data_IF_355954372257
#
_entry.id   IF_355954372257
#
_cell.length_a   1.000
_cell.length_b   1.000
_cell.length_c   1.000
_cell.angle_alpha   90.00
_cell.angle_beta   90.00
_cell.angle_gamma   90.00
#
_symmetry.space_group_name_H-M   'P 1'
#
loop_
_entity.id
_entity.type
_entity.pdbx_description
1 polymer ?
#
# COMPACT_ATOMS: atom_id res chain seq x y z
N UNK A 1 -9.50 14.32 12.06
CA UNK A 1 -9.38 12.62 11.88
C UNK A 1 -8.83 12.57 10.96
N UNK A 2 -7.98 11.54 11.27
CA UNK A 2 -7.29 10.66 9.73
C UNK A 2 -7.37 9.13 10.27
N UNK A 3 -7.67 8.50 8.99
CA UNK A 3 -7.88 6.89 8.73
C UNK A 3 -6.69 6.49 8.37
N UNK A 4 -5.44 5.72 9.04
CA UNK A 4 -4.72 4.97 7.88
C UNK A 4 -5.18 3.29 8.16
N UNK A 5 -4.05 3.05 6.90
CA UNK A 5 -4.37 1.76 6.45
C UNK A 5 -2.29 1.34 6.23
N UNK A 6 -2.10 0.23 6.78
CA UNK A 6 -0.91 -0.46 6.35
C UNK A 6 -1.20 -1.57 5.56
N UNK A 7 -0.32 -2.12 3.97
CA UNK A 7 -0.04 -2.89 4.41
C UNK A 7 1.17 -3.81 4.54
N UNK A 8 1.90 -4.56 5.23
CA UNK A 8 2.94 -5.41 5.34
C UNK A 8 3.27 -6.49 4.38
N UNK A 9 4.24 -6.57 3.74
CA UNK A 9 4.84 -7.46 3.20
C UNK A 9 6.10 -8.62 3.89
N UNK A 10 6.39 -9.56 4.21
CA UNK A 10 6.67 -10.86 4.34
C UNK A 10 8.06 -10.90 4.82
N UNK A 11 9.00 -11.92 5.64
CA UNK A 11 9.53 -12.01 6.75
C UNK A 11 10.72 -11.21 6.75
N UNK A 12 11.40 -10.17 6.22
CA UNK A 12 12.68 -9.40 6.50
C UNK A 12 12.40 -8.51 7.10
N UNK A 13 11.11 -7.57 6.91
CA UNK A 13 11.54 -6.19 7.64
C UNK A 13 11.83 -5.04 6.39
N UNK A 14 11.19 -5.38 5.08
CA UNK A 14 11.37 -4.71 4.30
C UNK A 14 10.23 -4.46 3.34
N UNK A 15 9.37 -2.95 3.67
CA UNK A 15 8.41 -2.34 2.77
C UNK A 15 7.30 -2.63 3.32
N UNK A 16 7.24 -1.90 4.24
CA UNK A 16 5.08 -1.40 4.80
C UNK A 16 5.13 -0.26 3.65
N UNK A 17 3.43 -0.67 3.28
CA UNK A 17 2.85 0.02 1.92
C UNK A 17 1.85 0.47 3.01
N UNK A 18 1.81 2.08 3.08
CA UNK A 18 0.56 2.91 4.34
C UNK A 18 0.34 4.06 3.82
N UNK A 19 -0.60 4.57 3.66
CA UNK A 19 -1.50 5.34 3.15
C UNK A 19 -2.69 5.74 3.90
N UNK A 20 -2.85 7.19 3.83
CA UNK A 20 -3.88 7.90 4.91
C UNK A 20 -4.75 8.77 4.25
N UNK A 21 -6.41 9.35 5.25
CA UNK A 21 -6.72 9.90 4.58
C UNK A 21 -6.31 11.62 4.69
N UNK A 22 -5.51 11.98 5.52
CA UNK A 22 -4.64 13.13 6.20
C UNK A 22 -5.06 13.82 4.50
N UNK A 23 -3.89 13.96 3.46
CA UNK A 23 -3.68 14.82 2.32
C UNK A 23 -5.22 14.82 1.25
N UNK A 24 -5.86 13.99 1.31
CA UNK A 24 -7.25 13.91 0.81
C UNK A 24 -7.97 14.73 1.12
N UNK A 25 -8.32 14.96 2.91
CA UNK A 25 -8.86 15.84 3.70
C UNK A 25 -8.43 17.12 4.38
N UNK A 26 -6.96 17.46 3.60
CA UNK A 26 -6.44 18.50 4.26
C UNK A 26 -7.23 19.61 4.28
N UNK A 27 -7.76 20.07 2.72
CA UNK A 27 -8.64 21.38 3.10
C UNK A 27 -10.11 21.31 3.41
N UNK A 28 -10.36 20.40 3.41
CA UNK A 28 -11.72 20.18 4.62
C UNK A 28 -11.83 18.80 5.26
N UNK A 29 -10.93 19.16 6.81
CA UNK A 29 -11.12 17.99 7.63
C UNK A 29 -12.02 17.97 8.04
N UNK A 30 -12.78 16.33 8.41
CA UNK A 30 -13.47 15.65 8.96
C UNK A 30 -13.28 15.54 10.06
N UNK A 31 -14.28 16.29 10.80
CA UNK A 31 -14.67 16.29 12.56
C UNK A 31 -15.32 15.51 12.69
N UNK A 32 -14.85 14.54 13.84
CA UNK A 32 -16.14 13.23 14.03
C UNK A 32 -16.70 13.38 15.55
N UNK A 33 -17.37 13.67 16.14
CA UNK A 33 -18.09 14.03 17.36
C UNK A 33 -18.24 12.83 18.09
N UNK A 34 -17.91 12.73 19.39
CA UNK A 34 -18.32 10.89 20.42
C UNK A 34 -19.64 10.77 19.67
N UNK A 35 -19.51 9.09 19.85
CA UNK A 35 -21.08 8.57 19.12
C UNK A 35 -21.21 8.62 17.62
N UNK A 36 -19.95 9.29 16.96
CA UNK A 36 -20.33 9.33 15.30
C UNK A 36 -19.79 8.09 14.83
N UNK A 37 -20.13 7.85 14.05
CA UNK A 37 -19.55 6.25 12.99
C UNK A 37 -18.87 6.89 11.97
N UNK A 38 -17.61 6.66 11.79
CA UNK A 38 -16.95 7.08 10.45
C UNK A 38 -16.48 6.24 9.74
N UNK A 39 -16.73 6.10 8.36
CA UNK A 39 -16.11 4.56 7.32
C UNK A 39 -15.02 5.44 6.31
N UNK A 40 -13.83 4.85 6.30
CA UNK A 40 -13.35 5.08 5.15
C UNK A 40 -12.68 4.05 4.47
N UNK A 41 -13.06 4.40 3.22
CA UNK A 41 -12.56 3.60 1.91
C UNK A 41 -11.28 4.18 1.19
N UNK A 42 -10.60 2.91 1.46
CA UNK A 42 -9.60 2.56 0.34
C UNK A 42 -9.09 1.95 -1.04
N UNK A 43 -9.65 2.45 -2.18
CA UNK A 43 -9.39 1.70 -3.49
C UNK A 43 -7.93 1.78 -3.94
N UNK A 44 -7.10 1.23 -4.46
CA UNK A 44 -6.11 1.05 -5.06
C UNK A 44 -5.93 -0.52 -5.82
N UNK A 45 -4.85 -0.42 -6.99
CA UNK A 45 -4.61 -1.36 -7.62
C UNK A 45 -3.20 -2.05 -6.82
N UNK A 46 -3.93 -3.46 -6.46
CA UNK A 46 -2.44 -4.15 -6.20
C UNK A 46 -0.96 -4.18 -6.73
N UNK A 47 -0.10 -4.08 -6.38
CA UNK A 47 1.05 -4.13 -7.24
C UNK A 47 1.33 -5.78 -7.89
N UNK A 48 2.40 -5.84 -8.68
CA UNK A 48 2.85 -7.22 -8.62
C UNK A 48 3.85 -7.30 -7.12
N UNK A 49 3.29 -7.90 -6.74
CA UNK A 49 3.67 -8.78 -5.38
C UNK A 49 4.53 -9.91 -5.43
N UNK A 50 5.33 -10.48 -4.71
CA UNK A 50 5.67 -11.62 -4.56
C UNK A 50 4.81 -12.67 -4.35
N UNK A 51 4.73 -14.06 -3.92
CA UNK A 51 4.04 -14.94 -3.93
C UNK A 51 4.34 -15.24 -2.51
N UNK A 52 2.82 -15.05 -1.76
CA UNK A 52 2.56 -15.16 -0.41
C UNK A 52 1.89 -14.63 0.52
N UNK A 53 1.82 -14.07 1.97
CA UNK A 53 0.55 -13.62 3.19
C UNK A 53 1.38 -12.54 3.49
N UNK A 54 0.43 -11.43 3.30
CA UNK A 54 0.29 -10.25 3.41
C UNK A 54 -0.99 -9.63 4.80
N UNK A 55 -0.43 -9.07 5.56
CA UNK A 55 -1.30 -8.38 6.36
C UNK A 55 -2.05 -6.78 6.08
N UNK A 56 -3.27 -6.87 6.55
CA UNK A 56 -3.55 -5.17 6.06
C UNK A 56 -4.25 -4.75 7.79
N UNK A 57 -3.66 -3.72 8.09
CA UNK A 57 -3.59 -3.31 9.32
C UNK A 57 -4.03 -2.43 9.57
N UNK A 58 -5.39 -1.65 9.58
CA UNK A 58 -6.08 -0.06 9.51
C UNK A 58 -5.55 0.03 10.91
N UNK A 59 -5.85 1.46 11.08
CA UNK A 59 -5.71 2.58 12.14
C UNK A 59 -6.50 3.60 11.96
N UNK A 60 -6.50 4.36 13.11
CA UNK A 60 -7.06 5.45 13.32
C UNK A 60 -6.18 6.27 14.37
N UNK A 61 -6.17 7.73 14.13
CA UNK A 61 -5.30 8.66 14.63
C UNK A 61 -6.21 10.46 14.43
N UNK A 62 -5.40 11.36 15.12
CA UNK A 62 -5.51 12.43 15.61
C UNK A 62 -4.21 13.20 15.14
N UNK A 63 -4.49 14.71 14.45
CA UNK A 63 -3.09 15.38 14.40
C UNK A 63 -3.04 15.35 12.70
N UNK A 64 -1.27 15.83 12.35
CA UNK A 64 -1.11 16.05 11.44
C UNK A 64 -0.51 14.67 10.70
N UNK A 65 0.13 14.57 9.90
CA UNK A 65 1.15 13.50 9.07
C UNK A 65 2.04 13.50 10.27
N UNK A 66 2.53 14.97 10.78
CA UNK A 66 4.12 15.02 10.97
C UNK A 66 3.74 14.59 13.07
N UNK A 67 2.61 14.79 13.42
CA UNK A 67 2.49 15.17 14.76
C UNK A 67 0.70 14.02 14.72
N UNK A 68 0.71 12.98 14.65
CA UNK A 68 0.10 12.78 15.33
C UNK A 68 -0.30 11.78 16.60
N UNK A 69 -1.71 12.06 17.30
CA UNK A 69 -1.65 10.68 18.64
C UNK A 69 -2.74 9.22 17.61
N UNK A 70 -2.22 8.39 17.99
CA UNK A 70 -2.46 7.12 17.47
C UNK A 70 -3.87 6.57 18.67
N UNK A 71 -4.59 6.48 18.39
CA UNK A 71 -6.47 6.22 19.40
C UNK A 71 -6.45 4.99 19.19
N UNK A 72 -6.31 4.00 17.65
CA UNK A 72 -6.56 2.44 17.87
C UNK A 72 -5.75 1.85 16.44
N UNK A 73 -4.95 0.98 16.91
CA UNK A 73 -4.76 0.11 15.64
C UNK A 73 -5.28 -1.18 16.09
N UNK A 74 -5.70 -2.32 14.73
CA UNK A 74 -6.50 -3.19 14.46
C UNK A 74 -5.06 -3.83 13.68
N UNK A 75 -4.13 -4.82 14.30
CA UNK A 75 -2.97 -5.00 13.74
C UNK A 75 -3.86 -6.45 13.06
N UNK A 76 -3.15 -6.61 12.31
CA UNK A 76 -3.47 -7.85 10.95
C UNK A 76 -4.67 -8.31 11.13
N UNK A 77 -5.72 -7.27 11.02
CA UNK A 77 -7.20 -7.25 10.57
C UNK A 77 -7.65 -8.05 9.57
N UNK A 78 -6.57 -7.95 8.47
CA UNK A 78 -7.07 -8.99 7.06
C UNK A 78 -5.85 -9.40 6.44
N UNK A 79 -5.67 -10.95 6.18
CA UNK A 79 -4.79 -11.88 5.42
C UNK A 79 -5.14 -11.56 4.18
N UNK A 80 -4.06 -11.47 2.93
CA UNK A 80 -4.34 -11.48 1.73
C UNK A 80 -3.25 -12.79 1.55
N UNK A 81 -3.45 -13.75 0.33
CA UNK A 81 -2.54 -14.57 -0.38
C UNK A 81 -2.25 -13.89 -1.68
N UNK A 82 -0.87 -13.56 -2.03
CA UNK A 82 -0.83 -13.11 -3.37
C UNK A 82 -0.45 -15.05 -3.46
N UNK A 83 -1.41 -14.85 -4.91
CA UNK A 83 -0.60 -16.00 -6.26
C UNK A 83 0.35 -15.35 -7.33
N UNK A 84 1.53 -14.63 -7.05
CA UNK A 84 1.89 -14.18 -8.39
C UNK A 84 2.27 -15.54 -9.68
N UNK A 85 1.65 -15.11 -10.70
CA UNK A 85 1.83 -15.97 -12.27
C UNK A 85 3.08 -15.89 -12.92
N UNK A 86 3.67 -14.37 -12.75
CA UNK A 86 5.14 -13.94 -12.90
C UNK A 86 6.21 -13.85 -12.19
N UNK A 87 7.50 -14.34 -12.27
CA UNK A 87 8.64 -13.63 -11.12
C UNK A 87 8.52 -12.30 -11.02
N UNK A 88 8.07 -11.66 -9.79
CA UNK A 88 8.84 -10.35 -9.29
C UNK A 88 9.88 -10.62 -8.98
N UNK A 89 10.87 -10.43 -9.43
CA UNK A 89 12.22 -10.51 -9.17
C UNK A 89 12.28 -8.87 -8.32
N UNK A 90 11.64 -8.67 -7.22
CA UNK A 90 12.33 -7.19 -6.46
C UNK A 90 10.99 -7.47 -4.92
N UNK A 91 10.88 -6.07 -4.46
CA UNK A 91 9.91 -6.09 -3.50
C UNK A 91 8.82 -5.50 -4.47
N UNK A 92 8.58 -4.92 -5.53
CA UNK A 92 7.68 -4.31 -5.93
C UNK A 92 8.04 -4.79 -7.83
N UNK A 93 6.83 -4.83 -8.60
CA UNK A 93 6.88 -5.30 -9.84
C UNK A 93 6.50 -4.31 -10.69
N UNK A 94 7.04 -3.19 -11.41
CA UNK A 94 6.01 -2.27 -12.10
C UNK A 94 5.80 -2.87 -13.97
N UNK A 95 4.47 -3.10 -13.93
CA UNK A 95 3.98 -3.44 -15.43
C UNK A 95 4.66 -2.69 -16.16
N UNK A 96 5.53 -3.51 -17.54
CA UNK A 96 6.27 -3.03 -18.44
C UNK A 96 5.04 -2.77 -19.57
N UNK A 97 5.02 -1.37 -20.00
CA UNK A 97 4.54 -1.02 -20.98
C UNK A 97 4.76 -1.89 -22.55
N UNK A 98 6.03 -2.03 -22.81
CA UNK A 98 6.58 -2.41 -23.70
C UNK A 98 8.30 -3.22 -23.63
N UNK A 99 8.40 -4.39 -24.24
CA UNK A 99 9.48 -5.12 -24.11
C UNK A 99 9.70 -5.36 -25.41
N UNK A 100 11.16 -5.22 -26.10
CA UNK A 100 11.87 -5.75 -27.47
C UNK A 100 13.20 -5.53 -27.49
N UNK A 101 13.24 -6.66 -28.41
CA UNK A 101 14.80 -7.22 -28.36
C UNK A 101 15.06 -7.14 -29.64
N UNK A 102 16.04 -6.36 -30.37
CA UNK A 102 16.53 -6.17 -31.70
C UNK A 102 17.58 -6.77 -31.63
N UNK A 103 18.21 -8.27 -32.43
CA UNK A 103 19.28 -8.46 -33.41
C UNK A 103 20.71 -7.08 -33.78
N UNK A 104 21.55 -6.83 -33.09
CA UNK A 104 22.34 -6.34 -33.70
C UNK A 104 22.83 -7.01 -35.45
N UNK A 105 23.00 -5.80 -36.53
CA UNK A 105 23.07 -6.73 -37.93
C UNK A 105 24.31 -7.17 -37.78
N UNK A 106 24.74 -8.45 -38.14
CA UNK A 106 25.77 -8.94 -38.08
C UNK A 106 26.99 -8.02 -39.23
N UNK A 107 27.95 -7.44 -38.85
CA UNK A 107 29.05 -6.71 -39.72
C UNK A 107 29.84 -7.63 -40.34
N UNK A 108 29.39 -8.39 -41.24
CA UNK A 108 30.07 -9.53 -41.70
C UNK A 108 30.99 -8.27 -42.48
N UNK A 109 32.97 -8.20 -42.32
CA UNK A 109 33.67 -8.01 -42.70
C UNK A 109 34.59 -9.57 -43.08
#
# INVERSE_FOLDING_TARGET
MSAHYRFPVQPAGASDFSDNTFLAYRDDPQQAMAGTELTARFEFQLPFLPSGDYSISPAIAEGTQEAHIQHHWLHDAMIVRVHAASACMGLIGVPMKRVSLRQAADRKS
#
